data_IF_515911591825
#
_entry.id   IF_515911591825
#
_cell.length_a   1.000
_cell.length_b   1.000
_cell.length_c   1.000
_cell.angle_alpha   90.00
_cell.angle_beta   90.00
_cell.angle_gamma   90.00
#
_symmetry.space_group_name_H-M   'P 1'
#
loop_
_entity.id
_entity.type
_entity.pdbx_description
1 polymer ?
#
# COMPACT_ATOMS: atom_id res chain seq x y z
N UNK A 1 4.87 34.53 -12.24
CA UNK A 1 5.08 33.08 -12.64
C UNK A 1 4.06 32.92 -13.43
N UNK A 2 3.69 32.59 -14.68
CA UNK A 2 2.67 32.42 -15.91
C UNK A 2 1.83 31.26 -15.83
N UNK A 3 2.31 30.15 -15.44
CA UNK A 3 1.66 28.69 -15.39
C UNK A 3 0.83 29.09 -14.16
N UNK A 4 -0.21 28.26 -14.29
CA UNK A 4 -1.59 28.23 -13.46
C UNK A 4 -1.54 27.21 -12.29
N UNK A 5 -0.85 26.58 -12.16
CA UNK A 5 -0.22 25.65 -10.83
C UNK A 5 1.13 25.59 -10.94
N UNK A 6 1.81 25.20 -10.16
CA UNK A 6 3.57 25.02 -9.65
C UNK A 6 3.23 23.29 -9.90
N UNK A 7 4.46 22.43 -9.86
CA UNK A 7 4.87 21.32 -10.48
C UNK A 7 6.18 21.04 -9.90
N UNK A 8 6.36 19.99 -9.26
CA UNK A 8 7.43 19.20 -9.07
C UNK A 8 7.36 17.47 -9.40
N UNK A 9 8.54 17.60 -9.97
CA UNK A 9 7.94 16.11 -11.00
C UNK A 9 9.49 15.38 -10.89
N UNK A 10 9.27 13.83 -10.63
CA UNK A 10 10.42 13.07 -10.48
C UNK A 10 10.01 11.78 -10.96
N UNK A 11 10.89 10.65 -10.55
CA UNK A 11 10.89 9.03 -11.23
C UNK A 11 9.43 8.34 -10.04
N UNK A 12 9.45 9.25 -9.15
CA UNK A 12 8.30 8.37 -8.09
C UNK A 12 6.87 8.84 -8.34
N UNK A 13 6.81 10.63 -8.61
CA UNK A 13 5.65 11.20 -8.87
C UNK A 13 5.28 12.88 -9.66
N UNK A 14 4.30 12.96 -9.80
CA UNK A 14 4.28 14.66 -10.10
C UNK A 14 3.80 14.83 -9.13
N UNK A 15 3.27 16.24 -8.59
CA UNK A 15 2.28 16.49 -8.05
C UNK A 15 2.24 18.33 -8.48
N UNK A 16 1.19 18.77 -8.26
CA UNK A 16 0.62 19.67 -8.59
C UNK A 16 -0.16 20.71 -7.32
N UNK A 17 0.02 21.98 -7.31
CA UNK A 17 -0.27 22.75 -6.19
C UNK A 17 -0.24 24.06 -6.53
N UNK A 18 -1.26 25.01 -5.42
CA UNK A 18 -0.59 26.52 -5.78
C UNK A 18 -2.24 26.86 -7.07
N UNK A 19 -1.93 28.21 -6.98
CA UNK A 19 -3.04 28.94 -8.29
C UNK A 19 -4.60 28.47 -8.08
N UNK A 20 -4.79 27.56 -9.23
CA UNK A 20 -6.41 27.17 -9.43
C UNK A 20 -6.44 26.12 -8.41
N UNK A 21 -5.48 25.44 -8.13
CA UNK A 21 -5.60 24.39 -7.01
C UNK A 21 -6.34 24.67 -5.33
N UNK A 22 -5.81 26.30 -5.22
CA UNK A 22 -5.94 27.00 -3.96
C UNK A 22 -7.58 26.77 -3.24
N UNK A 23 -8.28 27.52 -4.62
CA UNK A 23 -9.50 26.56 -4.23
C UNK A 23 -10.00 25.10 -4.32
N UNK A 24 -10.19 23.84 -3.04
CA UNK A 24 -10.40 22.80 -3.06
C UNK A 24 -11.48 22.72 -3.32
N UNK A 25 -13.19 23.55 -3.59
CA UNK A 25 -14.00 23.12 -4.39
C UNK A 25 -13.57 23.54 -5.60
N UNK A 26 -12.46 23.89 -6.23
CA UNK A 26 -12.55 24.12 -7.92
C UNK A 26 -11.91 21.97 -8.10
N UNK A 27 -12.40 22.15 -9.08
CA UNK A 27 -12.36 20.15 -9.71
C UNK A 27 -10.47 20.72 -10.28
N UNK A 28 -9.52 19.56 -10.30
CA UNK A 28 -8.80 19.95 -11.26
C UNK A 28 -8.74 19.91 -12.66
N UNK A 29 -7.97 20.61 -13.48
CA UNK A 29 -8.68 20.58 -14.91
C UNK A 29 -8.12 19.24 -15.48
N UNK A 30 -8.77 18.56 -16.46
CA UNK A 30 -8.26 17.13 -17.26
C UNK A 30 -6.72 17.33 -17.64
N UNK A 31 -6.24 18.35 -18.16
CA UNK A 31 -5.28 18.70 -18.74
C UNK A 31 -3.59 18.58 -17.16
N UNK A 32 -4.04 18.43 -16.39
CA UNK A 32 -3.24 18.58 -15.20
C UNK A 32 -2.72 17.82 -15.31
N UNK A 33 -2.79 16.53 -15.58
CA UNK A 33 -2.57 15.00 -15.48
C UNK A 33 -1.53 14.44 -16.04
N UNK A 34 -0.12 14.64 -16.10
CA UNK A 34 0.98 14.10 -16.87
C UNK A 34 1.43 12.73 -17.11
N UNK A 35 1.30 12.09 -16.04
CA UNK A 35 1.90 10.66 -15.46
C UNK A 35 0.68 9.69 -16.18
N UNK A 36 -0.46 10.04 -15.94
CA UNK A 36 -1.73 8.98 -15.72
C UNK A 36 -2.88 9.58 -17.09
N UNK A 37 -3.26 8.60 -17.31
CA UNK A 37 -4.69 8.82 -18.41
C UNK A 37 -5.54 8.66 -17.41
N UNK A 38 -7.10 10.17 -18.36
CA UNK A 38 -8.59 9.74 -17.25
C UNK A 38 -8.59 8.30 -17.11
N UNK A 39 -8.88 7.89 -16.07
CA UNK A 39 -9.75 6.35 -15.81
C UNK A 39 -10.95 6.02 -17.04
N UNK A 40 -11.53 6.78 -17.48
CA UNK A 40 -12.97 6.99 -18.16
C UNK A 40 -12.00 6.49 -19.34
N UNK A 41 -11.10 7.02 -19.98
CA UNK A 41 -10.45 6.52 -21.62
C UNK A 41 -8.72 5.72 -21.24
N UNK A 42 -8.54 5.14 -20.47
CA UNK A 42 -8.02 3.82 -19.92
C UNK A 42 -8.35 2.99 -20.74
N UNK A 43 -7.25 1.62 -21.28
CA UNK A 43 -7.84 0.40 -21.78
C UNK A 43 -9.30 -0.40 -21.00
N UNK A 44 -9.74 -0.69 -22.40
CA UNK A 44 -11.26 -1.63 -21.75
C UNK A 44 -11.06 -3.02 -20.99
N UNK A 45 -9.83 -3.47 -21.38
CA UNK A 45 -9.48 -4.84 -21.19
C UNK A 45 -8.01 -4.38 -19.56
N UNK A 46 -8.65 -5.40 -18.99
CA UNK A 46 -7.35 -5.55 -17.80
C UNK A 46 -5.95 -5.55 -18.17
N UNK A 47 -5.18 -5.29 -17.40
CA UNK A 47 -3.83 -5.62 -17.55
C UNK A 47 -2.96 -6.29 -16.46
N UNK A 48 -3.32 -7.43 -16.71
CA UNK A 48 -2.12 -8.19 -15.40
C UNK A 48 -1.04 -8.24 -15.19
N UNK A 49 -0.52 -8.28 -14.06
CA UNK A 49 1.08 -8.43 -13.69
C UNK A 49 0.98 -9.18 -12.96
N UNK A 50 2.32 -9.52 -12.75
CA UNK A 50 2.90 -10.65 -11.28
C UNK A 50 4.11 -9.73 -11.22
N UNK A 51 3.91 -9.23 -9.85
CA UNK A 51 5.37 -8.62 -9.17
C UNK A 51 6.26 -9.53 -8.28
N UNK A 52 7.54 -9.68 -8.09
CA UNK A 52 7.81 -10.63 -7.69
C UNK A 52 8.91 -9.44 -6.44
N UNK A 53 8.83 -10.26 -5.29
CA UNK A 53 9.28 -9.32 -3.76
C UNK A 53 10.28 -10.66 -3.26
N UNK A 54 11.44 -9.70 -3.24
CA UNK A 54 12.42 -10.53 -1.98
C UNK A 54 13.07 -9.54 -0.66
N UNK A 55 13.36 -9.96 0.00
CA UNK A 55 12.89 -8.58 1.24
C UNK A 55 12.36 -8.17 1.51
N UNK A 56 11.08 -7.87 0.96
CA UNK A 56 10.03 -6.49 0.75
C UNK A 56 10.83 -5.58 -0.01
N UNK A 57 11.54 -5.63 -1.24
CA UNK A 57 11.93 -5.03 -2.21
C UNK A 57 11.22 -5.92 -3.81
N UNK A 58 11.02 -5.16 -4.98
CA UNK A 58 10.86 -6.01 -5.75
C UNK A 58 11.91 -5.80 -6.67
N UNK A 59 11.68 -7.21 -7.59
CA UNK A 59 13.02 -7.94 -8.20
C UNK A 59 12.91 -8.05 -9.25
N UNK A 60 11.58 -8.39 -9.83
CA UNK A 60 11.09 -8.96 -10.90
C UNK A 60 9.52 -8.33 -10.97
N UNK A 61 9.01 -7.82 -12.15
CA UNK A 61 8.09 -7.45 -12.93
C UNK A 61 7.44 -8.38 -14.41
N UNK A 62 6.94 -9.42 -14.06
CA UNK A 62 6.19 -10.13 -15.39
C UNK A 62 4.71 -9.52 -15.75
N UNK A 63 4.33 -8.99 -17.19
CA UNK A 63 2.98 -8.83 -17.51
C UNK A 63 2.67 -9.85 -18.21
N UNK A 64 1.88 -10.39 -17.96
CA UNK A 64 1.13 -11.97 -18.00
C UNK A 64 0.53 -11.57 -18.96
N UNK A 65 -0.45 -10.24 -19.94
CA UNK A 65 -1.22 -10.25 -20.36
C UNK A 65 -0.09 -10.18 -22.20
N UNK A 66 1.18 -9.77 -21.85
CA UNK A 66 2.03 -9.60 -23.62
C UNK A 66 3.40 -9.91 -23.01
N UNK A 67 3.69 -10.62 -22.06
CA UNK A 67 5.06 -11.23 -21.80
C UNK A 67 6.22 -10.82 -21.60
N UNK A 68 6.39 -8.92 -21.07
CA UNK A 68 6.89 -8.58 -20.78
C UNK A 68 7.46 -8.52 -19.88
N UNK A 69 9.35 -8.72 -19.55
CA UNK A 69 9.08 -8.74 -18.29
C UNK A 69 10.76 -8.05 -18.02
N UNK A 70 10.71 -7.06 -16.76
CA UNK A 70 11.81 -6.78 -16.11
C UNK A 70 12.15 -7.06 -14.94
N UNK A 71 13.58 -7.04 -14.72
CA UNK A 71 14.22 -7.22 -13.14
C UNK A 71 15.32 -6.42 -12.72
N UNK A 72 15.63 -5.32 -13.94
CA UNK A 72 16.27 -4.12 -13.37
C UNK A 72 15.61 -2.79 -12.85
N UNK A 73 16.31 -2.62 -11.38
CA UNK A 73 15.33 -2.17 -10.57
C UNK A 73 14.72 -0.91 -11.03
N UNK A 74 15.56 0.05 -11.74
CA UNK A 74 14.45 1.17 -12.63
C UNK A 74 14.16 1.01 -13.21
N UNK A 75 13.95 -0.02 -14.50
CA UNK A 75 13.27 -0.46 -15.51
C UNK A 75 12.41 -1.13 -15.03
N UNK A 76 12.25 -2.07 -14.17
CA UNK A 76 11.02 -2.29 -13.56
C UNK A 76 9.87 -1.33 -12.94
N UNK A 77 10.43 -0.32 -12.52
CA UNK A 77 9.51 0.94 -11.94
C UNK A 77 9.23 1.59 -12.89
N UNK A 78 10.01 2.05 -13.93
CA UNK A 78 9.57 3.02 -14.97
C UNK A 78 8.40 2.11 -15.86
N UNK A 79 8.89 0.65 -15.78
CA UNK A 79 7.85 -0.11 -16.73
C UNK A 79 6.29 -0.07 -15.69
N UNK A 80 6.50 0.05 -14.29
CA UNK A 80 5.52 0.37 -13.81
C UNK A 80 4.67 1.43 -13.65
N UNK A 81 5.08 2.35 -13.70
CA UNK A 81 5.03 4.12 -13.97
C UNK A 81 3.95 4.49 -15.75
N UNK A 82 4.75 3.85 -16.17
CA UNK A 82 3.99 3.74 -17.86
C UNK A 82 2.66 2.73 -17.76
N UNK A 83 2.50 1.20 -17.08
CA UNK A 83 1.63 0.76 -17.45
C UNK A 83 0.49 1.06 -16.34
N UNK A 84 0.73 1.24 -15.00
CA UNK A 84 -0.07 2.35 -14.23
C UNK A 84 -0.64 3.70 -14.93
N UNK A 85 0.25 4.39 -15.33
CA UNK A 85 -0.20 5.58 -16.10
C UNK A 85 -1.22 5.52 -17.63
N UNK A 86 -0.84 4.52 -18.02
CA UNK A 86 -1.79 3.61 -19.11
C UNK A 86 -3.28 3.53 -18.64
N UNK A 87 -3.25 3.08 -17.24
CA UNK A 87 -4.57 2.46 -16.29
C UNK A 87 -5.21 3.58 -15.96
N UNK A 88 -4.56 4.63 -15.72
CA UNK A 88 -4.99 5.75 -14.88
C UNK A 88 -5.09 5.69 -13.53
N UNK A 89 -4.18 5.12 -13.39
CA UNK A 89 -3.63 4.53 -11.46
C UNK A 89 -3.01 5.36 -10.80
N UNK A 90 -3.36 5.89 -9.78
CA UNK A 90 -2.51 6.13 -8.55
C UNK A 90 -2.73 8.19 -8.51
N UNK A 91 -3.86 8.34 -9.07
CA UNK A 91 -4.20 9.51 -8.35
C UNK A 91 -4.72 9.91 -7.74
N UNK A 92 -4.39 10.71 -6.60
CA UNK A 92 -5.52 11.73 -5.16
C UNK A 92 -5.66 13.11 -5.34
N UNK A 93 -6.20 13.78 -4.89
CA UNK A 93 -6.39 14.98 -4.84
C UNK A 93 -7.04 15.08 -2.86
N UNK A 94 -5.83 15.31 -2.26
CA UNK A 94 -6.07 16.01 -0.73
C UNK A 94 -5.84 17.24 -0.62
N UNK A 95 -6.35 17.49 0.72
CA UNK A 95 -5.41 18.13 1.75
C UNK A 95 -4.95 17.89 2.50
N UNK A 96 -3.67 18.41 2.73
CA UNK A 96 -2.41 17.82 3.77
C UNK A 96 -2.35 18.44 4.82
N UNK A 97 -1.71 18.15 5.87
CA UNK A 97 -1.06 19.48 7.04
C UNK A 97 0.45 19.41 6.66
N UNK A 98 0.41 20.78 6.64
CA UNK A 98 2.09 21.10 6.21
C UNK A 98 2.99 20.94 7.72
N UNK A 99 4.55 20.88 7.77
CA UNK A 99 5.03 20.75 9.08
C UNK A 99 4.95 21.50 9.61
N UNK A 100 4.74 23.18 9.03
CA UNK A 100 4.68 24.79 9.50
C UNK A 100 3.15 24.61 10.18
N UNK A 101 2.31 23.80 10.16
CA UNK A 101 0.89 23.70 10.71
C UNK A 101 0.31 24.58 9.76
N UNK A 102 0.36 24.68 8.73
CA UNK A 102 -0.57 25.47 7.44
C UNK A 102 -1.55 24.23 6.88
N UNK A 103 -2.49 24.70 6.36
CA UNK A 103 -3.33 23.30 5.71
C UNK A 103 -2.72 23.51 3.73
N UNK A 104 -2.48 22.77 3.08
CA UNK A 104 -2.58 22.77 1.54
C UNK A 104 -2.92 21.94 0.91
N UNK A 105 -3.55 22.13 -0.42
CA UNK A 105 -4.32 21.42 -0.87
C UNK A 105 -3.57 20.87 -2.37
N UNK A 106 -3.24 19.56 -2.22
CA UNK A 106 -2.51 18.89 -3.45
C UNK A 106 -2.78 18.01 -4.46
N UNK A 107 -2.47 17.66 -5.77
CA UNK A 107 -3.03 16.97 -6.56
C UNK A 107 -1.92 16.26 -6.89
N UNK A 108 -1.90 14.85 -6.93
CA UNK A 108 -0.75 13.56 -6.73
C UNK A 108 -0.85 12.98 -7.82
N UNK A 109 -0.13 12.30 -9.05
CA UNK A 109 0.12 11.54 -9.56
C UNK A 109 1.21 10.02 -9.19
N UNK A 110 1.19 9.27 -8.44
CA UNK A 110 2.19 8.14 -8.26
C UNK A 110 1.94 6.84 -8.66
N UNK A 111 1.89 6.60 -9.81
CA UNK A 111 1.46 5.49 -10.42
C UNK A 111 2.13 4.04 -9.78
N UNK A 112 3.31 4.18 -10.32
CA UNK A 112 4.62 2.76 -9.76
C UNK A 112 4.31 2.61 -8.16
N UNK A 113 4.20 3.63 -7.50
CA UNK A 113 4.30 3.48 -6.16
C UNK A 113 3.31 3.12 -5.61
N UNK A 114 2.00 3.13 -6.72
CA UNK A 114 0.58 3.20 -5.38
C UNK A 114 0.36 1.74 -6.43
N UNK A 115 0.89 1.36 -7.15
CA UNK A 115 0.94 -0.72 -7.42
C UNK A 115 1.58 -1.24 -6.92
N UNK A 116 3.05 -0.69 -6.73
CA UNK A 116 4.10 -1.24 -5.68
C UNK A 116 2.93 -1.71 -4.55
N UNK A 117 2.80 -0.28 -3.87
CA UNK A 117 2.33 -0.55 -2.74
C UNK A 117 1.01 -1.60 -2.30
N UNK A 118 0.47 -1.41 -3.03
CA UNK A 118 -0.84 -2.38 -2.79
C UNK A 118 -0.07 -3.81 -2.81
N UNK A 119 0.87 -4.11 -3.81
CA UNK A 119 1.29 -5.52 -3.41
C UNK A 119 2.63 -6.06 -3.04
N UNK A 120 2.85 -4.93 -2.20
CA UNK A 120 4.06 -4.78 -1.02
C UNK A 120 3.08 -5.37 0.42
N UNK A 121 2.04 -4.75 0.54
CA UNK A 121 0.99 -4.90 2.12
C UNK A 121 0.27 -5.93 1.75
N UNK A 122 -0.06 -6.48 0.23
CA UNK A 122 -0.81 -7.78 0.36
C UNK A 122 0.23 -9.10 0.70
N UNK A 123 1.29 -8.70 0.09
CA UNK A 123 2.09 -9.99 0.78
C UNK A 123 2.80 -9.72 2.28
N UNK A 124 3.27 -8.83 2.48
CA UNK A 124 3.18 -8.64 4.09
C UNK A 124 2.12 -9.69 4.59
N UNK A 125 0.46 -9.26 4.30
CA UNK A 125 -0.09 -10.19 5.21
C UNK A 125 -0.05 -11.65 5.15
N UNK A 126 0.66 -12.52 4.14
CA UNK A 126 0.61 -13.75 3.75
C UNK A 126 1.74 -13.77 4.02
N UNK A 127 2.82 -12.82 4.34
CA UNK A 127 4.26 -14.04 4.81
C UNK A 127 4.74 -13.00 6.58
N UNK A 128 4.01 -12.32 6.98
CA UNK A 128 4.13 -12.15 8.25
C UNK A 128 3.53 -12.64 9.26
N UNK A 129 3.45 -12.65 10.24
CA UNK A 129 3.42 -12.46 11.67
C UNK A 129 2.66 -12.05 12.45
N UNK A 130 1.11 -11.93 12.22
CA UNK A 130 0.14 -11.13 12.65
C UNK A 130 0.67 -10.09 13.94
N UNK A 131 1.27 -10.55 15.19
CA UNK A 131 1.45 -9.19 15.65
C UNK A 131 2.75 -8.57 15.27
N UNK A 132 3.81 -8.87 14.72
CA UNK A 132 4.65 -8.69 14.29
C UNK A 132 4.12 -7.54 12.92
N UNK A 133 3.49 -8.06 12.22
CA UNK A 133 2.46 -7.09 11.25
C UNK A 133 2.04 -5.50 12.57
N UNK A 134 1.24 -6.09 13.54
CA UNK A 134 0.89 -5.20 13.79
C UNK A 134 1.53 -4.23 14.60
N UNK A 135 2.88 -4.62 14.95
CA UNK A 135 4.10 -3.42 15.37
C UNK A 135 4.50 -2.56 14.45
N UNK A 136 4.76 -3.44 13.48
CA UNK A 136 5.79 -2.86 12.03
C UNK A 136 4.60 -1.67 11.66
N UNK A 137 3.16 -1.65 11.40
CA UNK A 137 2.31 -0.57 11.11
C UNK A 137 2.35 0.58 11.88
N UNK A 138 2.77 0.97 13.15
CA UNK A 138 3.46 1.45 14.06
C UNK A 138 4.26 2.72 13.74
N UNK A 139 5.02 1.63 13.33
CA UNK A 139 6.68 2.20 12.86
C UNK A 139 6.81 2.21 11.29
N UNK A 140 6.14 2.05 10.24
CA UNK A 140 5.53 2.67 8.84
C UNK A 140 4.88 3.31 9.01
N UNK A 141 3.90 3.97 10.07
CA UNK A 141 3.14 5.35 9.96
C UNK A 141 4.14 6.58 10.60
N UNK A 142 4.96 6.27 11.66
CA UNK A 142 6.36 7.18 12.05
C UNK A 142 7.35 7.11 11.00
N UNK A 143 7.57 6.33 10.23
CA UNK A 143 8.19 6.89 8.80
C UNK A 143 7.88 7.51 8.12
N UNK A 144 6.45 7.29 7.84
CA UNK A 144 6.25 8.13 6.59
C UNK A 144 6.25 9.96 7.39
N UNK A 145 5.69 10.33 8.70
CA UNK A 145 5.82 10.99 9.41
C UNK A 145 7.20 12.15 9.69
N UNK A 146 8.25 11.25 9.53
CA UNK A 146 9.67 11.64 9.13
C UNK A 146 10.38 11.97 8.62
N UNK A 147 9.66 11.16 7.55
CA UNK A 147 10.18 11.47 5.74
C UNK A 147 9.38 12.92 5.39
N UNK A 148 8.18 13.11 5.70
CA UNK A 148 7.21 14.37 5.39
C UNK A 148 7.92 15.95 6.32
N UNK A 149 8.53 15.20 7.29
CA UNK A 149 8.71 16.11 8.42
C UNK A 149 10.65 16.43 7.81
N UNK A 150 10.86 15.82 6.47
CA UNK A 150 12.43 15.65 6.72
C UNK A 150 13.32 15.29 7.36
N UNK A 151 13.04 14.65 8.60
CA UNK A 151 13.72 13.99 9.30
C UNK A 151 14.75 12.73 8.64
N UNK A 152 14.97 12.29 7.55
CA UNK A 152 15.35 11.14 6.80
C UNK A 152 16.78 11.09 7.56
N UNK A 153 17.56 12.23 7.81
CA UNK A 153 18.92 11.94 8.58
C UNK A 153 18.97 11.94 10.15
N UNK A 154 17.77 11.94 10.56
CA UNK A 154 17.84 11.97 12.52
C UNK A 154 18.09 10.73 12.78
N UNK A 155 18.15 10.53 13.97
CA UNK A 155 18.93 8.79 14.57
C UNK A 155 17.41 8.21 14.98
N UNK A 156 16.64 8.75 15.53
CA UNK A 156 14.80 8.33 15.14
C UNK A 156 14.73 7.88 13.85
N UNK A 157 14.77 8.02 12.87
CA UNK A 157 14.53 7.67 11.54
C UNK A 157 15.15 7.04 11.08
N UNK A 158 16.57 6.90 11.33
CA UNK A 158 17.92 5.49 10.99
C UNK A 158 17.20 4.42 12.24
N UNK A 159 16.97 4.39 13.00
CA UNK A 159 16.37 3.52 13.39
C UNK A 159 15.22 3.02 13.46
N UNK A 160 14.07 3.23 13.18
CA UNK A 160 12.57 3.16 12.12
C UNK A 160 13.03 2.34 11.39
N UNK A 161 13.83 3.00 10.18
CA UNK A 161 14.00 2.34 9.21
C UNK A 161 14.86 0.65 9.53
N UNK A 162 15.78 0.12 9.97
CA UNK A 162 16.69 -0.52 10.49
C UNK A 162 15.11 -1.67 11.04
N UNK A 163 14.28 -1.18 11.99
CA UNK A 163 13.12 -2.00 12.38
C UNK A 163 12.50 -2.51 11.16
N UNK A 164 11.96 -1.56 10.30
CA UNK A 164 11.51 -2.11 9.47
C UNK A 164 12.22 -2.76 8.23
N UNK A 165 13.50 -2.63 7.70
CA UNK A 165 14.64 -3.29 7.29
C UNK A 165 14.27 -4.88 7.45
N UNK A 166 14.55 -5.17 9.12
CA UNK A 166 14.39 -6.11 9.96
C UNK A 166 13.06 -7.07 10.03
N UNK A 167 11.85 -6.36 9.41
CA UNK A 167 10.90 -7.10 9.53
C UNK A 167 10.64 -7.60 8.22
N UNK A 168 11.23 -7.21 7.02
CA UNK A 168 11.16 -7.28 5.99
C UNK A 168 11.81 -8.94 5.37
N UNK A 169 12.57 -9.71 6.41
CA UNK A 169 12.95 -10.63 6.09
C UNK A 169 12.48 -12.04 5.21
N UNK A 170 11.20 -11.85 5.76
CA UNK A 170 10.50 -13.03 5.42
C UNK A 170 9.10 -12.82 4.33
N UNK A 171 9.32 -11.49 3.96
CA UNK A 171 8.46 -11.06 2.46
C UNK A 171 9.18 -10.62 1.55
N UNK A 172 9.33 -12.17 0.90
CA UNK A 172 9.69 -13.14 -0.27
C UNK A 172 8.53 -13.92 -1.12
N UNK A 173 8.36 -13.29 -2.38
CA UNK A 173 7.14 -14.02 -3.14
C UNK A 173 6.31 -13.47 -4.00
N UNK A 174 5.51 -13.58 -4.64
CA UNK A 174 4.87 -13.33 -6.06
C UNK A 174 3.65 -12.41 -5.41
N UNK A 175 3.19 -11.48 -6.11
CA UNK A 175 1.86 -10.89 -6.01
C UNK A 175 0.97 -11.08 -7.49
N UNK A 176 0.02 -11.30 -8.03
CA UNK A 176 -0.32 -11.18 -9.14
C UNK A 176 -1.95 -10.15 -8.85
N UNK A 177 -1.94 -9.08 -9.61
CA UNK A 177 -3.06 -8.11 -9.92
C UNK A 177 -3.09 -8.02 -11.10
N UNK A 178 -4.56 -7.56 -11.24
CA UNK A 178 -4.85 -6.68 -12.17
C UNK A 178 -5.17 -5.02 -12.47
N UNK A 179 -4.58 -4.02 -13.35
CA UNK A 179 -4.75 -3.18 -13.44
C UNK A 179 -5.95 -2.90 -14.07
N UNK A 180 -6.49 -1.87 -13.86
CA UNK A 180 -7.87 -1.80 -14.89
C UNK A 180 -8.61 0.19 -14.59
N UNK A 181 -9.01 0.89 -15.35
CA UNK A 181 -9.88 1.97 -15.34
C UNK A 181 -9.16 2.75 -13.82
N UNK A 182 -7.94 2.83 -13.43
CA UNK A 182 -7.39 3.43 -12.29
C UNK A 182 -7.88 3.08 -11.31
N UNK A 183 -7.69 1.22 -11.08
CA UNK A 183 -7.80 0.79 -9.70
C UNK A 183 -6.50 -0.44 -10.03
N UNK A 184 -6.62 -1.15 -8.95
CA UNK A 184 -5.72 -2.12 -8.84
C UNK A 184 -6.43 -3.33 -8.50
N UNK A 185 -6.83 -4.35 -8.38
CA UNK A 185 -7.31 -5.70 -8.39
C UNK A 185 -6.16 -6.88 -7.96
N UNK A 186 -5.89 -6.79 -6.69
CA UNK A 186 -5.18 -8.39 -6.67
C UNK A 186 -6.36 -9.25 -6.70
N UNK A 187 -5.19 -10.78 -7.35
CA UNK A 187 -6.42 -11.54 -7.89
C UNK A 187 -5.33 -13.28 -7.14
N UNK A 188 -4.16 -12.91 -6.93
CA UNK A 188 -3.41 -14.00 -5.97
C UNK A 188 -1.88 -13.55 -5.67
N UNK A 189 -1.72 -14.45 -4.52
CA UNK A 189 -0.23 -14.53 -4.00
C UNK A 189 0.63 -15.68 -3.88
N UNK A 190 1.43 -15.99 -3.80
CA UNK A 190 2.07 -17.25 -3.64
C UNK A 190 3.88 -16.57 -3.18
N UNK A 191 4.29 -17.45 -2.11
CA UNK A 191 5.82 -17.15 -1.44
C UNK A 191 5.88 -18.63 -1.18
N UNK A 192 7.45 -18.96 -1.12
CA UNK A 192 8.07 -20.16 -0.52
C UNK A 192 7.83 -20.09 0.88
N UNK A 193 7.57 -18.90 1.32
CA UNK A 193 7.91 -19.38 3.07
C UNK A 193 6.14 -18.41 3.47
N UNK A 194 5.08 -19.31 3.15
CA UNK A 194 4.10 -18.51 3.39
C UNK A 194 3.70 -19.19 5.06
N UNK A 195 3.32 -18.13 6.02
CA UNK A 195 2.43 -18.23 6.79
C UNK A 195 0.64 -19.26 6.96
N UNK A 196 0.35 -18.92 5.70
CA UNK A 196 -0.99 -19.36 5.08
C UNK A 196 -0.59 -20.66 4.94
N UNK A 197 -1.31 -21.85 5.87
CA UNK A 197 -1.75 -23.19 6.08
C UNK A 197 -2.99 -23.67 5.06
N UNK A 198 -2.88 -23.98 4.11
CA UNK A 198 -4.20 -24.12 3.28
C UNK A 198 -5.11 -25.66 4.29
N UNK A 199 -4.09 -26.41 4.76
CA UNK A 199 -4.84 -27.18 5.14
C UNK A 199 -5.89 -27.30 6.70
N UNK A 200 -4.26 -26.41 7.05
CA UNK A 200 -5.16 -25.82 8.80
C UNK A 200 -6.73 -25.38 8.75
N UNK A 201 -6.62 -24.60 7.40
CA UNK A 201 -7.72 -23.14 7.93
C UNK A 201 -9.03 -24.06 6.92
N UNK A 202 -8.30 -25.48 6.19
CA UNK A 202 -9.83 -25.74 4.72
C UNK A 202 -10.70 -25.97 5.53
N UNK A 203 -11.94 -25.76 5.27
CA UNK A 203 -13.50 -26.23 5.72
C UNK A 203 -14.01 -27.87 5.39
N UNK A 204 -13.31 -28.49 3.96
CA UNK A 204 -13.57 -29.29 3.36
C UNK A 204 -12.85 -30.50 4.41
N UNK A 205 -10.99 -30.01 4.53
CA UNK A 205 -10.66 -31.50 5.38
C UNK A 205 -10.33 -30.87 6.89
N UNK A 206 -10.73 -31.57 7.73
CA UNK A 206 -10.51 -31.38 9.06
C UNK A 206 -8.33 -31.29 9.23
N UNK A 207 -8.09 -30.55 9.46
CA UNK A 207 -6.67 -30.19 9.33
C UNK A 207 -6.44 -30.06 10.45
N UNK A 208 -5.53 -30.12 11.18
CA UNK A 208 -4.81 -30.00 12.32
C UNK A 208 -4.89 -28.85 13.51
N UNK A 209 -6.14 -28.94 13.19
CA UNK A 209 -7.01 -27.53 14.31
C UNK A 209 -8.16 -28.67 15.33
N UNK A 210 -8.19 -28.35 16.86
CA UNK A 210 -9.47 -29.14 17.53
C UNK A 210 -10.65 -27.36 17.98
N UNK A 211 -11.41 -28.03 17.24
CA UNK A 211 -12.80 -26.59 17.06
C UNK A 211 -12.90 -26.79 18.92
N UNK A 212 -12.73 -27.48 19.56
CA UNK A 212 -13.39 -27.56 21.36
C UNK A 212 -12.30 -26.07 21.45
N UNK A 213 -11.10 -26.00 21.33
CA UNK A 213 -10.47 -24.88 22.17
C UNK A 213 -10.86 -23.90 22.04
N UNK A 214 -11.52 -23.59 20.85
CA UNK A 214 -12.08 -22.28 20.50
C UNK A 214 -13.15 -21.28 21.74
N UNK A 215 -13.87 -22.69 22.30
CA UNK A 215 -14.13 -22.56 23.23
C UNK A 215 -14.25 -21.14 24.85
N UNK A 216 -12.90 -22.37 25.03
CA UNK A 216 -12.01 -21.89 25.96
C UNK A 216 -11.14 -20.57 25.74
N UNK A 217 -10.87 -20.59 24.20
CA UNK A 217 -10.21 -19.16 24.24
C UNK A 217 -11.39 -17.70 23.98
N UNK A 218 -12.52 -18.62 23.51
CA UNK A 218 -13.21 -17.10 23.56
C UNK A 218 -13.93 -16.76 25.11
N UNK A 219 -14.35 -17.86 26.12
CA UNK A 219 -14.12 -17.65 27.27
C UNK A 219 -13.21 -16.63 27.95
N UNK A 220 -12.62 -17.00 28.30
CA UNK A 220 -11.11 -16.21 28.63
C UNK A 220 -11.42 -14.45 28.12
N UNK A 221 -11.40 -14.41 26.25
CA UNK A 221 -11.53 -13.42 25.53
C UNK A 221 -12.08 -12.45 26.05
N UNK A 222 -13.34 -12.87 25.93
CA UNK A 222 -14.65 -12.41 26.91
C UNK A 222 -15.03 -12.30 28.40
N UNK A 223 -14.20 -12.40 29.05
CA UNK A 223 -13.83 -12.42 30.79
C UNK A 223 -13.81 -10.51 30.87
N UNK A 224 -12.85 -9.69 30.73
CA UNK A 224 -12.46 -8.59 30.68
C UNK A 224 -13.61 -8.20 30.38
N UNK A 225 -14.50 -8.00 29.20
CA UNK A 225 -15.47 -7.23 28.23
C UNK A 225 -17.00 -7.52 29.31
N UNK A 226 -16.87 -8.84 29.71
CA UNK A 226 -18.01 -9.49 31.38
C UNK A 226 -17.93 -8.43 32.47
N UNK A 227 -16.79 -8.17 32.75
CA UNK A 227 -16.51 -7.68 33.90
C UNK A 227 -16.76 -6.39 33.90
N UNK A 228 -16.43 -5.34 32.49
CA UNK A 228 -16.60 -4.19 32.00
C UNK A 228 -17.81 -3.79 32.18
N UNK A 229 -18.99 -4.73 31.30
CA UNK A 229 -20.40 -4.64 31.67
C UNK A 229 -20.92 -4.26 33.25
N UNK A 230 -20.53 -5.98 33.85
CA UNK A 230 -21.07 -5.63 35.13
C UNK A 230 -20.64 -3.90 36.46
N UNK A 231 -19.87 -3.80 35.72
CA UNK A 231 -19.37 -2.48 36.47
C UNK A 231 -20.32 -1.07 36.38
N UNK A 232 -20.46 -1.22 34.44
CA UNK A 232 -21.15 -0.38 33.87
C UNK A 232 -23.05 -0.76 34.41
N UNK A 233 -23.21 -1.62 34.41
CA UNK A 233 -24.67 -1.49 35.19
C UNK A 233 -25.40 -1.83 36.42
N UNK A 234 -23.97 -1.88 37.07
CA UNK A 234 -24.13 -1.16 38.70
C UNK A 234 -24.06 0.47 38.59
N UNK A 235 -24.26 0.77 37.92
CA UNK A 235 -24.33 1.99 37.84
C UNK A 235 -25.69 2.96 37.30
N UNK A 236 -26.31 1.96 37.04
CA UNK A 236 -28.09 2.21 36.83
C UNK A 236 -28.67 1.72 37.53
#
# INVERSE_FOLDING_TARGET
>A
PTAPWSMDANLMHVSYESGILENPESPAPEDIYTMTCDPRKAPEEPETLEIEFMNGKPVKVTNVSNGTLKTDSLDLFLYLNEIGGRHGVGRIDIVENRVIGMKSRGVYETPAGTVLRAAHLDLEIFTMDKEVRRIKQGLSLEFSRQVYAGLWYSPEAEFTRRCIELSQSCVTGTVRLDLYKGQIYIKGRRAPNSLYNQELVSMDVQGDYTPSDAGGFIKIQALRLREWHRVKNAKD
#
